data_IF_255380315628
#
_entry.id   IF_255380315628
#
_cell.length_a   1.000
_cell.length_b   1.000
_cell.length_c   1.000
_cell.angle_alpha   90.00
_cell.angle_beta   90.00
_cell.angle_gamma   90.00
#
_symmetry.space_group_name_H-M   'P 1'
#
loop_
_entity.id
_entity.type
_entity.pdbx_description
1 polymer ?
#
# COMPACT_ATOMS: atom_id res chain seq x y z
N UNK A 1 -4.31 -17.03 1.04
CA UNK A 1 -4.98 -16.11 -0.29
C UNK A 1 -4.47 -15.15 -0.54
N UNK A 2 -4.36 -15.21 -2.00
CA UNK A 2 -3.51 -14.22 -2.51
C UNK A 2 -4.29 -13.02 -2.74
N UNK A 3 -3.87 -12.12 -3.00
CA UNK A 3 -4.12 -10.72 -3.34
C UNK A 3 -3.65 -10.39 -4.38
N UNK A 4 -3.93 -9.79 -5.01
CA UNK A 4 -2.70 -9.18 -6.45
C UNK A 4 -2.23 -8.42 -6.46
N UNK A 5 -2.88 -6.69 -5.89
CA UNK A 5 -2.36 -6.26 -5.77
C UNK A 5 -2.22 -4.96 -4.35
N UNK A 6 -3.77 -5.37 -3.63
CA UNK A 6 -3.70 -5.29 -2.38
C UNK A 6 -4.16 -3.71 -2.22
N UNK A 7 -5.62 -3.41 -3.18
CA UNK A 7 -6.40 -2.76 -3.71
C UNK A 7 -6.94 -2.29 -2.35
N UNK A 8 -7.55 -2.99 -1.34
CA UNK A 8 -8.05 -2.75 0.13
C UNK A 8 -7.49 -2.38 1.08
N UNK A 9 -5.86 -2.76 1.19
CA UNK A 9 -5.19 -1.77 1.86
C UNK A 9 -5.40 -0.61 1.25
N UNK A 10 -4.74 0.30 0.13
CA UNK A 10 -4.91 1.40 -0.24
C UNK A 10 -5.89 2.10 -0.18
N UNK A 11 -7.07 1.30 -0.46
CA UNK A 11 -8.26 2.35 -0.34
C UNK A 11 -8.40 2.17 1.05
N UNK A 12 -8.16 1.29 2.57
CA UNK A 12 -8.39 1.65 3.99
C UNK A 12 -7.17 2.71 4.08
N UNK A 13 -6.51 2.94 3.61
CA UNK A 13 -5.27 4.22 4.00
C UNK A 13 -5.81 5.41 3.14
N UNK A 14 -6.60 5.61 2.27
CA UNK A 14 -7.03 6.66 1.30
C UNK A 14 -8.40 7.26 2.26
N UNK A 15 -8.83 6.28 3.32
CA UNK A 15 -10.59 6.39 4.18
C UNK A 15 -9.60 6.98 5.28
N UNK A 16 -8.46 6.66 5.44
CA UNK A 16 -7.72 7.08 7.16
C UNK A 16 -8.22 6.39 8.26
N UNK A 17 -7.81 4.67 7.66
CA UNK A 17 -7.94 3.84 8.71
C UNK A 17 -6.85 3.04 8.96
N UNK A 18 -5.77 2.92 9.69
CA UNK A 18 -5.35 2.70 10.63
C UNK A 18 -4.96 0.85 9.52
N UNK A 19 -4.12 0.23 9.17
CA UNK A 19 -3.93 -0.87 8.74
C UNK A 19 -3.00 -1.98 9.27
N UNK A 20 -3.74 -3.28 9.89
CA UNK A 20 -3.14 -4.20 9.85
C UNK A 20 -3.09 -5.11 8.87
N UNK A 21 -2.04 -5.57 8.21
CA UNK A 21 -1.54 -6.63 7.60
C UNK A 21 -0.71 -7.58 7.91
N UNK A 22 -0.82 -8.50 7.10
CA UNK A 22 0.18 -10.37 6.70
C UNK A 22 1.41 -9.12 6.68
N UNK A 23 2.45 -9.68 6.75
CA UNK A 23 4.52 -9.61 6.85
C UNK A 23 4.22 -10.38 5.42
N UNK A 24 3.93 -10.95 4.72
CA UNK A 24 3.71 -11.69 3.25
C UNK A 24 3.03 -11.16 1.89
N UNK A 25 4.01 -11.82 0.83
CA UNK A 25 3.49 -11.41 -0.53
C UNK A 25 4.30 -9.67 -0.97
N UNK A 26 2.76 -8.86 -1.56
CA UNK A 26 2.97 -7.69 -1.91
C UNK A 26 2.86 -6.68 -0.76
N UNK A 27 2.32 -6.96 0.71
CA UNK A 27 1.89 -6.44 1.47
C UNK A 27 2.91 -5.40 2.21
N UNK A 28 4.08 -6.20 2.67
CA UNK A 28 5.52 -5.12 3.11
C UNK A 28 5.58 -4.30 2.08
N UNK A 29 5.75 -4.37 0.98
CA UNK A 29 5.85 -3.14 -0.59
C UNK A 29 4.70 -2.42 -0.40
N UNK A 30 3.36 -2.59 -0.34
CA UNK A 30 2.34 -1.57 -0.67
C UNK A 30 2.11 -1.01 0.22
N UNK A 31 2.15 -1.42 1.90
CA UNK A 31 2.17 -0.92 3.08
C UNK A 31 3.46 -0.07 3.87
N UNK A 32 4.46 -0.50 3.22
CA UNK A 32 5.57 0.56 3.55
C UNK A 32 5.42 0.92 5.50
N UNK A 33 5.58 1.88 5.50
CA UNK A 33 5.91 2.25 7.15
C UNK A 33 4.41 2.72 7.12
N UNK A 34 3.41 2.41 6.67
CA UNK A 34 2.14 3.18 7.09
C UNK A 34 1.24 2.15 7.29
N UNK A 35 1.48 1.29 7.60
CA UNK A 35 0.72 -0.33 8.44
C UNK A 35 1.62 -1.10 9.71
N UNK A 36 0.67 -1.50 10.37
CA UNK A 36 0.98 -2.86 11.37
C UNK A 36 1.44 -4.10 10.54
N UNK A 37 2.67 -4.40 10.59
CA UNK A 37 2.64 -5.82 9.87
C UNK A 37 2.64 -6.69 10.83
N UNK A 38 2.01 -7.86 10.45
CA UNK A 38 2.16 -8.98 11.63
C UNK A 38 2.01 -10.10 11.11
N UNK A 39 2.22 -11.55 11.97
CA UNK A 39 1.76 -13.03 11.49
C UNK A 39 0.33 -13.05 11.24
N UNK A 40 -0.90 -13.84 10.96
CA UNK A 40 -1.95 -13.68 11.16
C UNK A 40 -2.51 -13.98 12.53
N UNK A 41 -1.24 -15.00 13.49
CA UNK A 41 -1.43 -15.31 14.76
C UNK A 41 -1.64 -14.30 16.35
N UNK A 42 -1.03 -13.53 15.06
CA UNK A 42 -0.52 -11.99 15.93
C UNK A 42 -1.33 -10.49 15.89
N UNK A 43 -2.26 -11.27 15.17
CA UNK A 43 -3.72 -9.79 14.37
C UNK A 43 -3.92 -9.05 15.88
N UNK A 44 -3.92 -9.94 16.85
CA UNK A 44 -4.90 -9.09 17.79
C UNK A 44 -4.32 -7.98 18.95
N UNK A 45 -2.71 -8.68 19.02
CA UNK A 45 -1.74 -7.76 19.29
C UNK A 45 -1.28 -6.28 18.21
N UNK A 46 -1.31 -6.46 17.12
CA UNK A 46 -1.21 -5.56 15.94
C UNK A 46 -2.14 -4.73 15.67
N UNK A 47 -3.70 -5.05 16.04
CA UNK A 47 -5.04 -4.04 16.31
C UNK A 47 -4.75 -2.78 17.23
N UNK A 48 -4.51 -3.55 18.70
CA UNK A 48 -4.19 -2.89 19.75
C UNK A 48 -3.16 -1.94 19.55
N UNK A 49 -2.18 -2.48 18.96
CA UNK A 49 -0.93 -1.18 18.33
C UNK A 49 -1.24 -0.02 17.34
N UNK A 50 -1.99 -0.91 16.57
CA UNK A 50 -2.62 0.06 15.19
C UNK A 50 -3.31 0.99 15.74
N UNK A 51 -4.46 0.74 17.30
CA UNK A 51 -5.36 1.75 17.80
C UNK A 51 -4.58 3.07 18.54
N UNK A 52 -3.49 2.14 19.67
CA UNK A 52 -2.05 3.32 19.98
C UNK A 52 -1.37 4.01 19.00
N UNK A 53 -1.41 3.99 17.81
CA UNK A 53 -0.84 4.36 16.79
C UNK A 53 -1.55 5.14 15.57
N UNK A 54 -2.82 5.43 15.75
CA UNK A 54 -3.87 5.79 14.85
C UNK A 54 -3.87 6.67 14.13
N UNK A 55 -3.47 8.36 14.66
CA UNK A 55 -3.15 9.38 14.21
C UNK A 55 -1.92 9.52 12.97
N UNK A 56 -0.87 8.79 13.74
CA UNK A 56 0.21 8.41 12.76
C UNK A 56 0.17 7.76 11.74
N UNK A 57 -0.56 6.35 11.75
CA UNK A 57 -0.88 5.55 11.00
C UNK A 57 -1.49 6.04 9.43
N UNK A 58 -2.97 7.13 10.17
CA UNK A 58 -3.70 7.63 9.58
C UNK A 58 -3.18 8.90 8.33
N UNK A 59 -2.00 9.17 9.14
CA UNK A 59 -1.59 10.42 8.07
C UNK A 59 -0.44 9.83 7.27
N UNK A 60 0.24 8.87 7.89
CA UNK A 60 0.86 7.73 6.68
C UNK A 60 0.27 7.26 5.39
N UNK A 61 -0.92 6.90 6.00
CA UNK A 61 -1.50 6.11 5.01
C UNK A 61 -2.04 7.06 3.73
N UNK A 62 -2.84 8.10 4.42
CA UNK A 62 -3.07 8.99 3.30
C UNK A 62 -1.49 9.09 2.46
N UNK A 63 -0.75 9.67 3.30
CA UNK A 63 0.81 9.71 1.97
C UNK A 63 0.76 8.54 0.85
N UNK A 64 0.72 7.80 2.18
CA UNK A 64 1.11 6.42 0.92
C UNK A 64 0.49 6.41 -0.03
N UNK A 65 -1.06 6.39 0.22
CA UNK A 65 -2.16 6.57 -0.78
C UNK A 65 -1.96 6.75 -1.72
N UNK A 66 -1.45 8.02 -2.39
CA UNK A 66 -1.34 9.23 -2.83
C UNK A 66 -0.16 8.34 -4.07
N UNK A 67 0.69 7.88 -3.47
CA UNK A 67 1.70 7.22 -4.58
C UNK A 67 1.22 6.06 -5.62
N UNK A 68 -0.21 5.26 -4.98
CA UNK A 68 -1.16 4.86 -5.90
C UNK A 68 -2.05 4.72 -6.60
N UNK A 69 -1.82 5.65 -7.61
CA UNK A 69 -3.27 6.59 -7.96
C UNK A 69 -3.44 5.82 -9.65
N UNK A 70 -4.49 5.65 -10.16
CA UNK A 70 -4.46 4.97 -11.98
C UNK A 70 -4.09 6.15 -12.59
N UNK A 71 -3.69 7.66 -12.65
CA UNK A 71 -3.52 8.26 -13.19
C UNK A 71 -1.51 7.97 -13.05
N UNK A 72 -1.16 7.88 -11.97
CA UNK A 72 0.41 7.47 -12.15
C UNK A 72 0.65 6.14 -12.83
N UNK A 73 -0.45 5.13 -12.63
CA UNK A 73 0.12 4.10 -13.16
C UNK A 73 -0.32 3.99 -14.79
N UNK A 74 -1.53 5.02 -15.12
CA UNK A 74 -1.47 5.58 -16.68
C UNK A 74 -0.11 6.26 -17.41
N UNK A 75 0.37 7.39 -16.43
CA UNK A 75 1.40 7.92 -16.87
C UNK A 75 2.89 7.20 -16.82
N UNK A 76 3.25 6.15 -15.91
CA UNK A 76 4.09 5.31 -16.18
C UNK A 76 3.90 4.40 -17.21
N UNK A 77 2.79 3.49 -17.44
CA UNK A 77 2.44 2.52 -18.39
C UNK A 77 3.24 3.72 -20.16
N UNK A 78 2.51 4.81 -19.85
CA UNK A 78 3.03 5.60 -21.75
C UNK A 78 3.81 5.42 -21.30
N UNK A 79 4.81 6.25 -20.41
CA UNK A 79 5.89 6.37 -20.65
C UNK A 79 6.87 5.09 -20.99
N UNK A 80 6.87 4.01 -20.65
CA UNK A 80 7.49 2.58 -20.63
C UNK A 80 6.78 2.40 -22.27
N UNK A 81 5.66 2.65 -22.85
CA UNK A 81 5.60 2.11 -23.95
C UNK A 81 6.45 3.21 -24.90
N UNK A 82 6.57 4.22 -24.30
CA UNK A 82 7.68 5.55 -25.50
C UNK A 82 8.73 4.88 -25.60
N UNK A 83 9.04 4.44 -24.14
CA UNK A 83 10.85 3.85 -24.72
C UNK A 83 10.99 2.65 -25.28
N UNK A 84 9.77 1.57 -25.55
CA UNK A 84 9.75 0.66 -25.77
C UNK A 84 9.89 1.08 -27.86
N UNK A 85 8.88 1.60 -27.95
CA UNK A 85 8.88 2.40 -29.73
C UNK A 85 9.88 3.20 -30.33
N UNK A 86 10.57 3.73 -29.04
CA UNK A 86 11.99 4.19 -29.44
C UNK A 86 13.06 4.27 -29.75
N UNK A 87 13.08 2.68 -29.03
CA UNK A 87 14.21 1.75 -28.94
C UNK A 87 14.96 1.46 -30.20
N UNK A 88 14.40 1.99 -31.61
CA UNK A 88 15.08 1.33 -32.90
C UNK A 88 15.21 2.80 -33.80
N UNK A 89 16.71 2.92 -33.49
CA UNK A 89 17.78 4.00 -34.39
C UNK A 89 18.62 3.75 -34.03
#
# INVERSE_FOLDING_TARGET
MHEGFCLPVLEAMAAGTPVVASNLTALPEICGDAAVLAAPADFAEAVLEALDRAEELRAKGRERAKLFTWRRSAEAMDAAMDALLTTDD
#
